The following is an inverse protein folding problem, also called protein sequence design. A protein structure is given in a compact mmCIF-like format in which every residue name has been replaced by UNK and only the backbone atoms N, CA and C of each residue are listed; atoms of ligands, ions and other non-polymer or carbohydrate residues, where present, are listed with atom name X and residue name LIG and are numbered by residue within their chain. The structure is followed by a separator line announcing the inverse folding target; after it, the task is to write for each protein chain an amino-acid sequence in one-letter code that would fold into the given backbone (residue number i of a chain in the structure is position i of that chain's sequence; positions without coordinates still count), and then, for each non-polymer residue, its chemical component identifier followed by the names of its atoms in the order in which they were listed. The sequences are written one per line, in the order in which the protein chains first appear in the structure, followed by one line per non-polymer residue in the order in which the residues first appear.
data_IF_676977816702
#
_entry.id   IF_676977816702
#
_cell.length_a   1.000
_cell.length_b   1.000
_cell.length_c   1.000
_cell.angle_alpha   90.00
_cell.angle_beta   90.00
_cell.angle_gamma   90.00
#
_symmetry.space_group_name_H-M   'P 1'
#
loop_
_entity.id
_entity.type
_entity.pdbx_description
1 polymer ?
#
# COMPACT_ATOMS: atom_id res chain seq x y z
N UNK A 1 2.46 -31.69 67.96
CA UNK A 1 2.90 -30.57 67.68
C UNK A 1 2.36 -30.27 66.32
N UNK A 2 1.72 -29.46 65.62
CA UNK A 2 1.06 -29.36 64.43
C UNK A 2 2.03 -28.37 63.31
N UNK A 3 2.51 -29.46 62.42
CA UNK A 3 2.68 -28.93 60.91
C UNK A 3 1.75 -28.23 60.44
N UNK A 4 1.90 -26.59 59.99
CA UNK A 4 0.90 -26.07 59.64
C UNK A 4 1.27 -25.78 58.36
N UNK A 5 0.37 -26.72 57.40
CA UNK A 5 0.27 -26.35 55.96
C UNK A 5 0.40 -24.88 55.60
N UNK A 6 1.68 -24.51 54.70
CA UNK A 6 1.73 -23.27 53.96
C UNK A 6 0.84 -23.31 52.47
N UNK A 7 -0.60 -23.07 52.69
CA UNK A 7 -1.10 -22.94 51.43
C UNK A 7 -0.51 -22.24 50.23
N UNK A 8 -0.72 -22.65 49.14
CA UNK A 8 0.04 -22.62 48.20
C UNK A 8 -0.67 -20.92 47.82
N UNK A 9 0.20 -20.11 48.01
CA UNK A 9 -0.68 -18.45 47.96
C UNK A 9 -0.58 -18.45 46.01
N UNK A 10 -2.03 -18.35 45.34
CA UNK A 10 -1.97 -18.01 44.28
C UNK A 10 -1.81 -16.34 43.78
N UNK A 11 -0.85 -16.17 43.20
CA UNK A 11 -0.50 -14.81 42.72
C UNK A 11 -1.66 -14.76 41.90
N UNK A 12 -1.77 -14.94 40.30
CA UNK A 12 -2.73 -15.02 39.47
C UNK A 12 -4.39 -14.29 40.03
N UNK A 13 -4.35 -15.05 41.30
CA UNK A 13 -6.09 -15.09 41.89
C UNK A 13 -5.91 -13.79 42.62
N UNK A 14 -4.30 -13.46 43.39
CA UNK A 14 -4.69 -12.28 44.40
C UNK A 14 -4.34 -11.25 43.21
N UNK A 15 -3.55 -10.78 42.03
CA UNK A 15 -3.46 -9.92 40.80
C UNK A 15 -5.09 -9.53 40.56
N UNK A 16 -6.16 -10.96 40.42
CA UNK A 16 -7.37 -10.73 39.48
C UNK A 16 -8.14 -10.56 40.72
N UNK A 17 -8.47 -10.20 42.32
CA UNK A 17 -8.53 -9.53 43.13
C UNK A 17 -8.25 -8.51 43.32
N UNK A 18 -7.27 -8.30 43.50
CA UNK A 18 -6.40 -6.50 43.65
C UNK A 18 -7.26 -5.76 42.79
N UNK A 19 -7.52 -6.07 41.52
CA UNK A 19 -8.16 -5.89 40.26
C UNK A 19 -9.65 -5.61 40.53
N UNK A 20 -10.13 -6.43 40.89
CA UNK A 20 -11.54 -6.31 41.79
C UNK A 20 -11.51 -5.07 42.28
N UNK A 21 -11.20 -5.16 43.29
CA UNK A 21 -10.99 -4.08 44.47
C UNK A 21 -10.46 -2.45 43.98
N UNK A 22 -9.68 -2.31 43.32
CA UNK A 22 -9.13 -1.34 42.37
C UNK A 22 -8.94 -1.35 41.02
N UNK A 23 -9.41 -0.46 40.20
CA UNK A 23 -9.72 -0.47 38.67
C UNK A 23 -8.19 -0.01 38.18
N UNK A 24 -7.15 0.20 38.65
CA UNK A 24 -5.57 -0.31 38.61
C UNK A 24 -4.93 -0.58 39.26
N UNK A 25 -4.23 -1.59 39.03
CA UNK A 25 -2.81 -2.00 39.82
C UNK A 25 -1.52 -2.15 39.12
N UNK A 26 -0.35 -1.64 40.17
CA UNK A 26 0.91 -1.62 39.94
C UNK A 26 1.83 -3.19 40.45
N UNK A 27 2.68 -3.44 39.34
CA UNK A 27 3.41 -4.76 39.57
C UNK A 27 4.13 -4.35 41.05
N UNK A 28 4.27 -3.17 41.68
CA UNK A 28 4.89 -2.99 42.70
C UNK A 28 3.70 -2.97 43.72
N UNK A 29 2.31 -2.56 43.81
CA UNK A 29 1.49 -3.33 44.47
C UNK A 29 1.07 -4.28 45.23
N UNK A 30 1.29 -5.46 44.02
CA UNK A 30 1.68 -6.40 43.92
C UNK A 30 2.56 -7.84 45.50
N UNK A 31 3.52 -6.90 44.83
CA UNK A 31 5.64 -7.18 45.16
C UNK A 31 5.07 -6.90 46.54
N UNK A 32 4.58 -5.70 47.05
CA UNK A 32 4.50 -5.07 48.24
C UNK A 32 3.45 -5.85 49.30
N UNK A 33 2.21 -6.34 48.60
CA UNK A 33 1.44 -7.18 49.27
C UNK A 33 1.60 -8.77 49.49
N UNK A 34 2.82 -9.23 48.72
CA UNK A 34 3.03 -10.46 49.02
C UNK A 34 4.38 -10.72 48.94
N UNK A 35 5.52 -9.94 49.51
CA UNK A 35 6.72 -10.23 49.42
C UNK A 35 7.67 -10.85 48.46
N UNK A 36 7.01 -11.70 47.20
CA UNK A 36 7.42 -11.76 46.06
C UNK A 36 8.47 -11.41 45.53
N UNK A 37 9.26 -11.80 44.79
CA UNK A 37 10.02 -10.74 43.68
C UNK A 37 9.64 -10.51 42.95
N UNK A 38 10.13 -9.23 42.06
CA UNK A 38 8.94 -8.68 40.88
C UNK A 38 9.42 -9.17 39.87
N UNK A 39 10.56 -9.93 39.53
CA UNK A 39 9.93 -11.43 38.66
C UNK A 39 9.17 -12.36 38.56
N UNK A 40 9.50 -12.71 39.47
CA UNK A 40 7.96 -14.06 39.83
C UNK A 40 7.00 -13.04 39.56
N UNK A 41 6.65 -12.00 40.12
CA UNK A 41 4.98 -11.14 39.99
C UNK A 41 4.84 -10.89 38.42
N UNK A 42 6.08 -10.35 38.06
CA UNK A 42 5.62 -10.20 36.53
C UNK A 42 5.66 -11.14 35.41
N UNK A 43 6.39 -12.14 36.06
CA UNK A 43 5.12 -13.48 35.42
C UNK A 43 4.26 -14.14 35.37
N UNK A 44 3.32 -13.57 36.51
CA UNK A 44 1.69 -14.34 36.38
C UNK A 44 0.95 -12.47 35.84
N UNK A 45 1.75 -11.72 35.71
CA UNK A 45 1.33 -10.52 34.77
C UNK A 45 1.46 -10.65 33.46
N UNK A 46 2.42 -11.04 33.04
CA UNK A 46 2.64 -11.72 31.36
C UNK A 46 1.32 -13.19 31.15
N UNK A 47 1.62 -13.85 32.21
CA UNK A 47 0.71 -14.95 31.91
C UNK A 47 -1.01 -14.64 31.67
N UNK A 48 -1.28 -13.62 32.89
CA UNK A 48 -2.80 -13.28 32.75
C UNK A 48 -2.80 -11.99 31.70
N UNK A 49 -2.02 -11.61 30.84
CA UNK A 49 -1.87 -10.61 29.80
C UNK A 49 -2.17 -11.56 28.85
N UNK A 50 -1.65 -12.99 28.44
CA UNK A 50 -1.48 -13.79 27.68
C UNK A 50 -2.86 -14.52 27.58
N UNK A 51 -3.29 -14.57 28.22
CA UNK A 51 -4.48 -15.33 29.00
C UNK A 51 -5.43 -14.14 28.83
N UNK A 52 -5.41 -12.68 28.02
CA UNK A 52 -6.39 -11.72 27.76
C UNK A 52 -7.19 -11.49 29.02
N UNK A 53 -6.79 -11.47 30.75
CA UNK A 53 -7.75 -11.54 31.06
C UNK A 53 -7.36 -10.18 32.36
N UNK A 54 -6.24 -9.34 31.36
CA UNK A 54 -5.94 -8.55 32.19
C UNK A 54 -5.00 -7.64 30.92
N UNK A 55 -5.32 -6.16 30.78
CA UNK A 55 -4.30 -5.08 30.10
C UNK A 55 -3.41 -4.13 30.81
N UNK A 56 -2.18 -3.84 30.09
CA UNK A 56 -1.25 -3.02 30.42
C UNK A 56 -1.51 -1.59 29.49
N UNK A 57 -1.48 -0.48 30.78
CA UNK A 57 -1.62 0.38 30.41
C UNK A 57 -0.22 1.40 30.47
N UNK A 58 0.70 2.51 30.04
CA UNK A 58 1.33 2.82 30.09
C UNK A 58 2.88 1.99 29.43
N UNK A 59 3.90 2.82 29.77
CA UNK A 59 5.42 2.09 29.63
C UNK A 59 6.16 2.40 31.04
N UNK A 60 7.05 1.79 30.77
CA UNK A 60 8.16 1.63 31.59
C UNK A 60 7.80 1.93 32.97
N UNK A 61 7.99 2.78 33.87
CA UNK A 61 7.59 3.11 35.50
C UNK A 61 6.40 4.00 35.66
N UNK A 62 5.46 3.77 34.51
CA UNK A 62 3.76 4.41 34.52
C UNK A 62 2.87 2.99 34.12
N UNK A 63 3.62 1.77 33.55
CA UNK A 63 2.81 0.59 33.72
C UNK A 63 1.58 0.00 35.16
N UNK A 64 0.44 0.21 34.23
CA UNK A 64 -0.30 -0.12 35.26
C UNK A 64 -1.08 -1.30 34.85
N UNK A 65 -2.11 -2.15 34.93
CA UNK A 65 -2.54 -2.94 34.30
C UNK A 65 -4.65 -2.92 35.09
N UNK A 66 -4.76 -3.31 34.18
CA UNK A 66 -6.31 -3.49 34.91
C UNK A 66 -7.05 -4.32 34.12
N UNK A 67 -8.36 -4.71 35.03
CA UNK A 67 -9.15 -6.02 34.06
C UNK A 67 -9.46 -5.47 32.73
N UNK A 68 -9.58 -6.84 32.36
CA UNK A 68 -10.28 -7.26 30.91
C UNK A 68 -11.53 -6.87 30.95
N UNK A 69 -11.85 -5.49 31.07
CA UNK A 69 -13.07 -4.92 30.38
C UNK A 69 -13.49 -4.46 28.85
N UNK A 70 -14.28 -5.35 28.41
CA UNK A 70 -14.24 -4.79 27.01
C UNK A 70 -14.36 -3.21 26.44
N UNK A 71 -15.20 -2.48 27.17
CA UNK A 71 -15.04 -1.17 27.25
C UNK A 71 -13.90 -0.43 27.84
N UNK A 72 -12.94 -1.05 28.73
CA UNK A 72 -11.60 -0.04 28.82
C UNK A 72 -10.50 -0.62 27.51
N UNK A 73 -10.80 -1.54 27.24
CA UNK A 73 -10.13 -2.58 26.09
C UNK A 73 -10.21 -1.97 24.82
N UNK A 74 -11.44 -1.68 24.55
CA UNK A 74 -11.83 -0.96 23.29
C UNK A 74 -11.60 0.90 23.27
N UNK A 75 -11.42 1.13 24.64
CA UNK A 75 -11.17 2.56 24.32
C UNK A 75 -9.52 3.10 24.57
N UNK A 76 -8.76 1.23 25.22
CA UNK A 76 -7.48 1.89 24.79
C UNK A 76 -6.69 1.14 23.37
N UNK A 77 -7.56 0.69 23.16
CA UNK A 77 -7.09 0.16 21.32
C UNK A 77 -7.28 1.13 20.68
N UNK A 78 -8.48 2.12 20.44
CA UNK A 78 -8.70 3.20 20.06
C UNK A 78 -7.50 4.43 20.08
N UNK A 79 -7.05 4.43 21.48
CA UNK A 79 -6.08 5.06 21.58
C UNK A 79 -4.79 4.88 20.99
N UNK A 80 -4.47 3.89 20.73
CA UNK A 80 -3.53 3.41 19.60
C UNK A 80 -4.20 3.76 17.89
N UNK A 81 -2.78 4.88 17.63
CA UNK A 81 -3.33 5.29 16.50
C UNK A 81 -1.66 5.06 15.10
N UNK A 82 -1.26 4.35 15.74
CA UNK A 82 0.19 3.46 15.48
C UNK A 82 0.46 2.13 15.73
N UNK A 83 0.40 1.20 13.96
CA UNK A 83 0.91 -0.28 14.06
C UNK A 83 2.27 -0.03 13.55
N UNK A 84 2.93 -1.15 13.70
CA UNK A 84 4.70 -1.34 13.66
C UNK A 84 4.86 -2.60 13.54
N UNK A 85 5.10 -3.45 12.96
CA UNK A 85 5.66 -5.10 12.89
C UNK A 85 6.77 -5.18 11.87
N UNK A 86 7.76 -5.72 12.46
CA UNK A 86 8.29 -6.87 11.22
C UNK A 86 7.99 -8.22 11.02
N UNK A 87 7.29 -8.44 9.83
CA UNK A 87 6.83 -9.94 9.85
C UNK A 87 7.53 -10.63 9.05
N UNK A 88 7.41 -12.01 9.54
CA UNK A 88 7.99 -13.39 9.20
C UNK A 88 7.21 -13.74 7.64
N UNK A 89 8.35 -13.53 6.53
CA UNK A 89 7.27 -14.16 4.74
C UNK A 89 7.42 -15.50 4.77
N UNK A 90 6.71 -16.45 5.88
CA UNK A 90 6.16 -17.66 5.85
C UNK A 90 4.89 -18.02 6.17
N UNK A 91 3.98 -18.02 5.36
CA UNK A 91 2.42 -18.40 6.02
C UNK A 91 1.63 -17.68 6.07
N UNK A 92 2.38 -16.32 5.35
CA UNK A 92 1.66 -14.53 5.71
C UNK A 92 0.79 -14.16 4.94
N UNK A 93 -0.09 -14.04 5.35
CA UNK A 93 -1.91 -13.38 4.78
C UNK A 93 -1.81 -12.05 5.44
N UNK A 94 -2.51 -10.73 3.81
CA UNK A 94 -2.44 -9.83 4.58
C UNK A 94 -3.90 -9.51 4.94
N UNK A 95 -4.72 -10.20 5.12
CA UNK A 95 -6.04 -9.90 5.30
C UNK A 95 -5.79 -10.20 6.86
N UNK A 96 -5.09 -11.16 7.65
CA UNK A 96 -4.92 -11.70 8.97
C UNK A 96 -4.11 -10.66 9.42
N UNK A 97 -3.08 -9.90 8.57
CA UNK A 97 -2.57 -8.57 9.16
C UNK A 97 -3.25 -7.23 9.55
N UNK A 98 -4.18 -6.61 8.34
CA UNK A 98 -5.54 -5.86 8.17
C UNK A 98 -5.94 -6.07 9.09
N UNK A 99 -6.82 -7.38 9.73
CA UNK A 99 -7.39 -7.58 11.04
C UNK A 99 -6.88 -7.84 11.97
N UNK A 100 -5.69 -8.08 12.56
CA UNK A 100 -4.88 -7.11 13.74
C UNK A 100 -4.91 -6.02 13.93
N UNK A 101 -4.81 -5.24 12.81
CA UNK A 101 -4.78 -3.67 13.11
C UNK A 101 -5.86 -3.10 13.06
N UNK A 102 -6.62 -3.59 12.43
CA UNK A 102 -8.42 -3.17 13.05
C UNK A 102 -9.05 -3.39 14.23
N UNK A 103 -8.48 -4.92 14.59
CA UNK A 103 -8.99 -5.33 15.91
C UNK A 103 -8.07 -4.25 17.27
N UNK A 104 -6.73 -4.48 16.98
CA UNK A 104 -6.15 -3.83 18.47
C UNK A 104 -5.14 -2.31 18.19
N UNK A 105 -5.80 -1.95 17.51
CA UNK A 105 -5.92 -0.52 17.30
C UNK A 105 -7.03 0.85 16.66
N UNK A 106 -7.01 1.76 17.30
CA UNK A 106 -7.88 2.72 17.02
C UNK A 106 -7.99 3.35 15.31
N UNK A 107 -7.05 2.89 14.27
CA UNK A 107 -6.59 3.51 13.11
C UNK A 107 -7.58 3.66 12.00
N UNK A 108 -8.73 2.74 12.22
CA UNK A 108 -9.70 2.19 11.70
C UNK A 108 -10.91 2.96 12.46
N UNK A 109 -10.77 3.92 13.90
CA UNK A 109 -11.79 3.98 14.64
C UNK A 109 -12.06 5.53 13.73
N UNK A 110 -13.64 5.65 13.28
CA UNK A 110 -14.07 7.32 13.18
C UNK A 110 -13.71 7.45 11.81
N UNK A 111 -13.05 6.64 10.83
CA UNK A 111 -13.03 7.08 9.33
C UNK A 111 -14.23 6.33 8.57
N UNK A 112 -14.26 7.32 7.45
CA UNK A 112 -15.55 6.92 6.84
C UNK A 112 -15.22 5.65 5.65
N UNK A 113 -16.78 5.31 5.80
CA UNK A 113 -16.59 4.08 4.94
C UNK A 113 -15.89 3.56 3.85
N UNK A 114 -15.98 4.62 2.88
CA UNK A 114 -15.02 4.89 1.40
C UNK A 114 -13.43 5.18 1.94
N UNK A 115 -13.32 5.72 2.81
CA UNK A 115 -11.29 5.69 2.95
C UNK A 115 -11.06 4.40 3.98
N UNK A 116 -11.85 3.78 4.71
CA UNK A 116 -11.70 2.26 5.58
C UNK A 116 -11.57 1.19 4.00
N UNK A 117 -12.73 1.43 3.01
CA UNK A 117 -12.43 0.74 2.04
C UNK A 117 -11.13 0.77 1.30
N UNK A 118 -10.85 2.25 0.62
CA UNK A 118 -9.44 1.94 0.23
C UNK A 118 -8.26 2.02 1.19
N UNK A 119 -8.49 2.19 2.08
CA UNK A 119 -7.08 2.24 2.91
C UNK A 119 -7.23 0.01 2.69
N UNK A 120 -8.44 -0.54 3.33
CA UNK A 120 -8.06 -2.17 3.31
C UNK A 120 -7.60 -2.46 1.79
N UNK A 121 -7.63 -2.22 0.96
CA UNK A 121 -7.53 -2.44 -0.49
C UNK A 121 -6.31 -2.26 -0.34
N UNK A 122 -5.54 -1.18 -0.71
CA UNK A 122 -4.61 -0.80 -0.70
C UNK A 122 -3.65 -1.32 0.36
N UNK A 123 -3.91 -1.38 1.22
CA UNK A 123 -2.68 -1.77 2.20
C UNK A 123 -2.80 -3.37 1.86
N UNK A 124 -4.04 -3.91 1.54
CA UNK A 124 -4.19 -5.65 1.50
C UNK A 124 -3.02 -5.92 0.00
N UNK A 125 -3.51 -5.28 -0.81
CA UNK A 125 -2.55 -5.25 -2.30
C UNK A 125 -1.19 -5.13 -2.31
N UNK A 126 -0.87 -4.00 -2.17
CA UNK A 126 0.96 -3.58 -1.36
C UNK A 126 1.34 -4.69 -0.53
N UNK A 127 0.73 -5.44 0.62
CA UNK A 127 1.02 -6.36 1.19
C UNK A 127 1.32 -7.58 0.44
N UNK A 128 0.38 -7.95 -0.07
CA UNK A 128 0.46 -9.19 -0.51
C UNK A 128 1.25 -9.57 -1.76
N UNK A 129 1.41 -7.98 -2.70
CA UNK A 129 2.51 -7.75 -3.55
C UNK A 129 4.15 -8.26 -3.14
N UNK A 130 4.24 -7.69 -1.68
CA UNK A 130 5.67 -7.73 -1.01
C UNK A 130 5.67 -9.45 -0.72
N UNK A 131 4.69 -9.94 -0.23
CA UNK A 131 4.46 -11.13 0.00
C UNK A 131 4.80 -12.09 -0.71
N UNK A 132 4.30 -12.13 -1.96
CA UNK A 132 4.37 -12.86 -3.26
C UNK A 132 5.72 -12.57 -4.03
N UNK A 133 6.39 -11.62 -4.13
CA UNK A 133 6.81 -11.11 -5.05
C UNK A 133 8.44 -10.61 -4.92
N UNK A 134 8.77 -10.23 -2.97
CA UNK A 134 9.37 -9.69 -2.74
C UNK A 134 11.04 -11.03 -2.68
N UNK A 135 10.56 -11.71 -2.10
CA UNK A 135 11.53 -13.02 -2.05
C UNK A 135 12.29 -13.07 -0.84
N UNK A 136 11.77 -11.78 0.35
CA UNK A 136 12.42 -11.18 1.21
C UNK A 136 11.58 -12.32 2.36
N UNK A 137 12.96 -12.83 3.18
CA UNK A 137 12.01 -13.30 4.34
C UNK A 137 11.42 -12.63 5.38
N UNK A 138 11.20 -11.42 4.99
CA UNK A 138 10.78 -10.66 6.26
C UNK A 138 10.31 -8.99 5.92
N UNK A 139 9.29 -8.77 5.97
CA UNK A 139 8.29 -7.55 5.63
C UNK A 139 8.24 -6.50 6.70
N UNK A 140 8.24 -5.28 6.86
CA UNK A 140 8.61 -4.65 7.79
C UNK A 140 6.94 -3.70 7.19
N UNK A 141 5.90 -3.68 8.23
CA UNK A 141 4.77 -3.07 8.04
C UNK A 141 4.65 -1.69 8.97
N UNK A 142 4.22 -1.03 8.69
CA UNK A 142 3.96 0.76 9.33
C UNK A 142 2.71 0.95 9.15
N UNK A 143 1.71 1.48 9.86
CA UNK A 143 0.41 2.24 9.74
C UNK A 143 0.08 2.90 10.73
N UNK A 144 -0.48 4.29 10.57
CA UNK A 144 -0.58 5.81 11.15
C UNK A 144 -1.37 6.13 10.84
N UNK A 145 -2.66 6.15 11.95
CA UNK A 145 -3.48 7.80 12.01
C UNK A 145 -2.80 8.90 12.53
N UNK A 146 -3.26 9.83 11.66
CA UNK A 146 -2.06 11.17 12.04
C UNK A 146 -3.46 12.37 11.91
N UNK A 147 -3.50 13.44 12.99
CA UNK A 147 -4.42 14.00 11.82
C UNK A 147 -5.42 14.36 11.13
N UNK A 148 -5.29 15.08 9.67
CA UNK A 148 -6.68 14.46 8.95
C UNK A 148 -6.31 13.51 7.79
N UNK A 149 -5.08 12.73 8.54
CA UNK A 149 -4.77 11.53 7.29
C UNK A 149 -4.68 10.28 8.15
N UNK A 150 -4.41 9.63 7.03
CA UNK A 150 -3.78 7.51 7.31
C UNK A 150 -3.32 7.64 6.33
N UNK A 151 -1.79 7.01 6.63
CA UNK A 151 -0.27 6.34 6.20
C UNK A 151 -0.34 4.80 6.06
N UNK A 152 0.44 4.29 5.34
CA UNK A 152 1.03 3.22 5.80
C UNK A 152 2.32 3.03 4.58
N UNK A 153 3.43 2.37 5.30
CA UNK A 153 4.64 1.71 4.29
C UNK A 153 4.62 0.15 4.70
N UNK A 154 4.62 -0.53 3.21
CA UNK A 154 5.39 -1.92 3.42
C UNK A 154 6.60 -1.61 3.40
N UNK A 155 7.59 -2.54 3.60
CA UNK A 155 9.11 -2.20 2.94
C UNK A 155 9.23 -3.90 3.14
N UNK A 156 9.88 -5.02 1.53
CA UNK A 156 10.56 -5.97 1.80
C UNK A 156 12.46 -5.13 1.53
N UNK A 157 13.07 -6.55 2.24
CA UNK A 157 14.58 -6.62 1.68
C UNK A 157 14.89 -7.43 0.65
N UNK A 158 14.01 -7.66 -0.57
CA UNK A 158 13.90 -8.64 -1.23
C UNK A 158 14.67 -8.30 -2.76
N UNK A 159 14.19 -8.92 -3.77
CA UNK A 159 14.81 -8.40 -5.32
C UNK A 159 14.41 -7.32 -5.43
N UNK A 160 13.27 -6.61 -5.10
CA UNK A 160 12.84 -5.38 -5.48
C UNK A 160 11.68 -5.26 -6.71
N UNK A 161 11.17 -4.57 -7.02
CA UNK A 161 10.07 -4.56 -8.32
C UNK A 161 10.56 -4.24 -9.29
N UNK A 162 11.49 -2.91 -9.29
CA UNK A 162 11.70 -2.84 -11.11
C UNK A 162 12.35 -3.51 -11.60
N UNK A 163 13.50 -4.63 -11.28
CA UNK A 163 14.24 -5.18 -10.90
C UNK A 163 13.65 -6.86 -11.22
N UNK A 164 12.85 -7.32 -10.53
CA UNK A 164 11.98 -8.28 -10.76
C UNK A 164 11.41 -8.27 -12.13
N UNK A 165 10.67 -6.89 -12.38
CA UNK A 165 9.92 -6.53 -13.74
C UNK A 165 10.83 -6.79 -15.04
N UNK A 166 12.09 -6.47 -14.37
CA UNK A 166 12.98 -6.12 -15.61
C UNK A 166 13.60 -8.03 -16.03
N UNK A 167 13.83 -8.48 -14.91
CA UNK A 167 14.34 -9.81 -15.46
C UNK A 167 13.40 -10.52 -16.04
N UNK A 168 12.02 -10.61 -15.56
CA UNK A 168 10.72 -11.38 -16.40
C UNK A 168 10.18 -11.33 -17.44
N UNK A 169 10.30 -9.81 -17.54
CA UNK A 169 9.80 -9.07 -19.38
C UNK A 169 11.19 -8.79 -19.82
N UNK A 170 12.74 -9.36 -19.86
CA UNK A 170 13.92 -9.38 -20.03
C UNK A 170 14.19 -7.41 -20.73
N UNK A 171 14.29 -6.96 -20.03
CA UNK A 171 14.05 -5.63 -20.17
C UNK A 171 15.04 -4.92 -19.41
N UNK A 172 16.17 -3.99 -20.36
CA UNK A 172 17.14 -3.55 -20.55
C UNK A 172 17.50 -2.66 -19.16
N UNK A 173 16.28 -1.89 -18.85
CA UNK A 173 16.59 -1.03 -18.03
C UNK A 173 15.77 -0.42 -17.15
N UNK A 174 16.05 0.18 -15.89
CA UNK A 174 14.70 0.46 -14.89
C UNK A 174 13.38 1.23 -15.39
N UNK A 175 14.03 2.12 -16.35
CA UNK A 175 12.66 3.42 -16.99
C UNK A 175 11.88 2.01 -18.12
N UNK A 176 12.48 1.49 -18.50
CA UNK A 176 11.31 0.33 -19.21
C UNK A 176 10.25 -0.46 -18.03
N UNK A 177 10.81 -1.16 -17.28
CA UNK A 177 10.14 -1.84 -16.17
C UNK A 177 9.18 -0.52 -15.45
N UNK A 178 9.95 0.57 -15.01
CA UNK A 178 8.40 1.71 -14.39
C UNK A 178 7.12 1.95 -15.91
N UNK A 179 7.73 2.13 -16.60
CA UNK A 179 7.27 2.67 -17.92
C UNK A 179 6.02 1.32 -17.87
N UNK A 180 6.30 0.34 -18.15
CA UNK A 180 5.12 -1.43 -18.04
C UNK A 180 4.38 -1.26 -17.05
N UNK A 181 5.07 -0.34 -15.65
CA UNK A 181 4.14 -0.32 -14.55
C UNK A 181 2.77 0.20 -14.82
N UNK A 182 3.52 1.67 -14.93
CA UNK A 182 2.50 2.87 -15.16
C UNK A 182 1.31 2.49 -16.07
N UNK A 183 1.49 1.90 -16.80
CA UNK A 183 0.42 1.05 -18.24
C UNK A 183 -0.65 0.26 -17.26
N UNK A 184 -0.25 -0.33 -16.59
CA UNK A 184 -1.10 -1.20 -15.77
C UNK A 184 -1.41 -2.59 -16.14
N UNK A 185 -2.04 -3.58 -15.35
CA UNK A 185 -2.10 -5.29 -15.79
C UNK A 185 -0.98 -5.76 -16.01
N UNK A 186 -0.08 -5.40 -15.35
CA UNK A 186 1.26 -5.42 -15.54
C UNK A 186 1.30 -6.85 -14.60
N UNK A 187 0.98 -8.08 -14.71
CA UNK A 187 1.02 -9.22 -13.44
C UNK A 187 2.57 -10.54 -13.92
N UNK A 188 3.57 -10.76 -13.22
CA UNK A 188 4.46 -11.30 -13.47
C UNK A 188 3.86 -12.80 -13.05
N UNK A 189 2.89 -13.38 -12.64
CA UNK A 189 2.12 -14.42 -12.34
C UNK A 189 0.68 -14.53 -12.91
N UNK A 190 -0.01 -14.26 -14.42
CA UNK A 190 -0.92 -14.25 -14.78
C UNK A 190 -2.06 -15.06 -14.53
N UNK A 191 -1.68 -16.38 -13.93
CA UNK A 191 -2.49 -17.20 -13.63
C UNK A 191 -3.14 -17.00 -12.50
N UNK A 192 -2.37 -16.18 -11.24
CA UNK A 192 -2.75 -15.72 -9.69
C UNK A 192 -3.36 -14.49 -9.55
N UNK A 193 -2.61 -13.26 -10.31
CA UNK A 193 -2.96 -11.77 -10.47
C UNK A 193 -3.28 -11.43 -11.93
N UNK A 194 -4.24 -10.41 -11.44
CA UNK A 194 -4.95 -9.99 -12.82
C UNK A 194 -3.56 -8.64 -12.95
N UNK A 195 -3.03 -8.73 -11.87
CA UNK A 195 -1.79 -7.45 -12.13
C UNK A 195 -2.37 -6.03 -12.16
N UNK A 196 -3.44 -5.46 -11.58
CA UNK A 196 -3.90 -4.39 -11.54
C UNK A 196 -3.73 -3.76 -10.12
N UNK A 197 -3.48 -3.94 -8.85
CA UNK A 197 -3.58 -3.52 -7.40
C UNK A 197 -2.54 -2.97 -7.74
N UNK A 198 -1.35 -2.23 -8.31
CA UNK A 198 -0.42 -0.99 -8.14
C UNK A 198 -1.19 0.03 -8.86
N UNK A 199 -1.93 -0.33 -10.05
CA UNK A 199 -2.42 0.57 -10.76
C UNK A 199 -3.68 1.45 -9.89
N UNK A 200 -4.35 0.30 -9.45
CA UNK A 200 -5.53 1.08 -8.58
C UNK A 200 -5.30 1.67 -8.06
N UNK A 201 -4.52 0.82 -6.80
CA UNK A 201 -3.71 1.61 -5.52
C UNK A 201 -3.61 2.96 -5.88
N UNK A 202 -2.32 3.65 -6.53
CA UNK A 202 -2.19 4.30 -6.99
C UNK A 202 -2.82 5.34 -7.69
N UNK A 203 -4.37 5.41 -8.12
CA UNK A 203 -5.56 6.20 -8.54
C UNK A 203 -6.38 6.68 -7.32
N UNK A 204 -6.85 5.47 -6.21
CA UNK A 204 -7.13 5.76 -5.15
C UNK A 204 -6.63 6.64 -4.13
N UNK A 205 -5.23 6.49 -4.22
CA UNK A 205 -4.76 7.33 -2.93
C UNK A 205 -4.61 8.87 -3.01
N UNK A 206 -4.24 9.62 -2.04
CA UNK A 206 -3.80 11.16 -2.23
C UNK A 206 -1.89 11.27 -2.85
N UNK A 207 -1.61 9.92 -1.85
CA UNK A 207 -0.07 9.98 -2.42
C UNK A 207 0.35 8.74 -2.58
N UNK A 208 0.93 7.77 -3.59
CA UNK A 208 1.64 6.80 -3.52
C UNK A 208 2.99 6.71 -4.15
N UNK A 209 3.65 5.92 -3.30
CA UNK A 209 5.34 6.27 -3.23
C UNK A 209 6.03 5.19 -3.56
N UNK A 210 6.83 4.33 -4.96
CA UNK A 210 7.00 3.48 -4.41
C UNK A 210 8.63 3.56 -5.27
N UNK A 211 9.41 3.46 -4.43
CA UNK A 211 11.14 3.24 -4.11
C UNK A 211 11.55 1.66 -4.53
N UNK A 212 12.04 1.55 -5.40
CA UNK A 212 13.66 0.56 -5.21
C UNK A 212 14.25 0.37 -6.35
N UNK A 213 15.29 0.03 -5.97
CA UNK A 213 16.95 0.47 -6.22
C UNK A 213 17.34 2.27 -6.29
N UNK A 214 17.80 2.61 -7.74
CA UNK A 214 17.85 3.99 -7.19
C UNK A 214 16.69 4.83 -7.78
N UNK A 215 15.47 4.58 -8.12
CA UNK A 215 14.24 4.97 -8.56
C UNK A 215 13.35 4.92 -7.44
N UNK A 216 12.50 6.71 -7.27
CA UNK A 216 11.20 6.55 -7.12
C UNK A 216 10.26 7.09 -7.66
N UNK A 217 9.28 6.17 -8.12
CA UNK A 217 7.78 6.57 -8.36
C UNK A 217 6.58 6.89 -7.60
N UNK A 218 6.60 8.35 -7.79
CA UNK A 218 5.63 8.83 -7.06
C UNK A 218 4.34 9.51 -7.75
N UNK A 219 3.23 8.81 -7.08
CA UNK A 219 1.85 9.39 -7.87
C UNK A 219 1.33 10.36 -6.61
N UNK A 220 0.89 11.34 -7.31
CA UNK A 220 0.30 12.81 -6.44
C UNK A 220 -1.30 13.14 -7.03
N UNK A 221 -1.81 12.67 -6.73
CA UNK A 221 -3.31 12.51 -6.88
C UNK A 221 -4.32 13.97 -6.18
N UNK A 222 -3.45 15.11 -5.12
CA UNK A 222 -3.60 16.13 -4.93
C UNK A 222 -3.31 16.86 -6.22
N UNK A 223 -2.51 17.35 -6.65
CA UNK A 223 -1.48 17.69 -7.60
C UNK A 223 -2.32 17.13 -9.39
N UNK A 224 -2.54 16.02 -9.05
CA UNK A 224 -3.04 14.86 -10.20
C UNK A 224 -2.29 15.01 -11.43
N UNK A 225 -0.63 14.33 -10.67
CA UNK A 225 0.36 14.18 -11.37
C UNK A 225 1.39 12.92 -11.12
N UNK A 226 2.34 12.81 -12.05
CA UNK A 226 2.74 11.67 -11.41
C UNK A 226 4.56 11.83 -11.88
N UNK A 227 5.70 11.76 -11.06
CA UNK A 227 6.93 11.68 -11.49
C UNK A 227 7.65 10.82 -11.07
N UNK A 228 9.02 10.53 -11.56
CA UNK A 228 9.82 10.07 -11.37
C UNK A 228 11.05 10.34 -11.08
N UNK A 229 11.73 9.83 -10.26
CA UNK A 229 12.87 11.34 -9.91
C UNK A 229 13.89 9.45 -9.16
N UNK A 230 14.89 9.88 -9.25
CA UNK A 230 16.25 9.17 -8.74
C UNK A 230 16.46 9.63 -7.07
N UNK A 231 16.69 8.57 -6.38
CA UNK A 231 17.00 8.61 -4.63
C UNK A 231 17.51 7.76 -4.34
N UNK A 232 17.64 7.68 -3.53
CA UNK A 232 18.66 6.42 -2.59
C UNK A 232 18.92 5.31 -2.96
N UNK A 233 19.31 4.71 -3.27
CA UNK A 233 19.41 3.19 -3.68
C UNK A 233 18.82 2.52 -2.24
N UNK A 234 17.55 1.62 -2.65
CA UNK A 234 16.95 0.62 -1.41
C UNK A 234 17.06 -0.93 -2.28
N UNK A 235 17.55 -1.53 -1.38
CA UNK A 235 17.55 -2.78 -1.38
C UNK A 235 16.11 -3.32 -1.37
N UNK A 236 15.20 -4.07 -2.13
CA UNK A 236 13.95 -3.88 -2.02
C UNK A 236 13.29 -3.61 -2.58
N UNK A 237 11.53 -3.14 -2.40
CA UNK A 237 10.58 -2.66 -2.66
C UNK A 237 10.27 -2.20 -0.70
N UNK A 238 9.62 -0.48 -0.97
CA UNK A 238 9.47 0.64 0.14
C UNK A 238 8.32 1.00 -0.90
N UNK A 239 7.14 0.58 -0.29
CA UNK A 239 6.23 1.48 -0.59
C UNK A 239 5.51 2.05 0.48
N UNK A 240 5.00 3.60 0.36
CA UNK A 240 4.06 4.46 0.86
C UNK A 240 2.78 5.13 0.36
N UNK A 241 1.79 4.72 1.34
CA UNK A 241 0.45 5.42 0.65
C UNK A 241 0.20 6.08 1.77
N UNK A 242 -0.76 7.49 1.08
CA UNK A 242 -0.87 8.13 2.25
C UNK A 242 -3.10 8.78 1.27
N UNK A 243 -3.83 8.82 2.42
CA UNK A 243 -5.11 9.13 2.27
C UNK A 243 -5.09 9.99 3.07
N UNK A 244 -6.03 11.36 2.86
CA UNK A 244 -6.92 12.28 3.60
C UNK A 244 -8.29 11.71 4.54
N UNK A 245 -8.44 11.53 5.50
CA UNK A 245 -9.43 11.03 6.07
C UNK A 245 -11.21 11.70 5.89
N UNK A 246 -10.73 12.93 4.77
CA UNK A 246 -12.01 13.91 4.40
C UNK A 246 -12.17 13.44 3.14
N UNK A 247 -11.12 12.48 2.14
CA UNK A 247 -11.01 12.29 0.92
C UNK A 247 -12.74 11.73 0.02
N UNK A 248 -12.90 12.50 -0.77
CA UNK A 248 -14.55 11.90 -1.39
C UNK A 248 -13.76 10.77 -2.37
N UNK A 249 -12.68 10.13 -2.46
CA UNK A 249 -12.70 9.12 -3.67
C UNK A 249 -13.61 7.98 -2.96
N UNK A 250 -13.57 7.14 -3.90
CA UNK A 250 -14.79 5.91 -4.00
C UNK A 250 -14.05 4.88 -4.78
N UNK A 251 -14.03 3.46 -4.46
CA UNK A 251 -13.22 2.29 -5.59
C UNK A 251 -13.94 2.11 -6.17
N UNK A 252 -14.87 2.18 -6.06
CA UNK A 252 -15.91 2.27 -7.28
C UNK A 252 -16.05 2.70 -8.67
N UNK A 253 -16.33 4.18 -8.21
CA UNK A 253 -15.57 5.10 -9.26
C UNK A 253 -14.71 5.16 -9.95
N UNK A 254 -13.36 4.63 -9.48
CA UNK A 254 -12.24 4.87 -9.66
C UNK A 254 -12.04 3.34 -10.66
N UNK A 255 -12.52 2.71 -10.35
CA UNK A 255 -13.08 0.69 -10.64
C UNK A 255 -13.61 1.04 -12.51
N UNK A 256 -14.73 1.90 -12.06
CA UNK A 256 -15.44 2.45 -13.38
C UNK A 256 -15.23 2.96 -14.48
N UNK A 257 -14.32 3.79 -14.06
CA UNK A 257 -13.33 5.08 -14.90
C UNK A 257 -12.72 4.46 -16.06
N UNK A 258 -11.63 2.86 -15.33
CA UNK A 258 -11.14 2.18 -16.54
C UNK A 258 -12.03 1.11 -16.64
N UNK A 259 -13.07 0.92 -16.22
CA UNK A 259 -13.99 -0.55 -16.77
C UNK A 259 -14.26 0.09 -18.37
N UNK A 260 -14.36 -0.75 -19.29
CA UNK A 260 -14.96 -1.03 -19.95
C UNK A 260 -16.38 -1.58 -19.81
N UNK A 261 -17.21 -1.19 -21.19
CA UNK A 261 -18.72 -2.28 -21.25
C UNK A 261 -18.93 -3.44 -20.34
N UNK A 262 -17.26 -4.13 -20.31
CA UNK A 262 -17.58 -5.24 -19.66
C UNK A 262 -17.46 -5.70 -18.20
N UNK A 263 -17.99 -4.01 -17.42
CA UNK A 263 -16.87 -3.97 -16.23
C UNK A 263 -15.63 -4.89 -15.97
N UNK A 264 -14.84 -5.34 -17.11
CA UNK A 264 -13.39 -5.67 -17.35
C UNK A 264 -12.60 -4.26 -17.42
N UNK A 265 -11.32 -3.90 -16.03
CA UNK A 265 -10.73 -3.00 -16.88
C UNK A 265 -9.88 -3.13 -17.87
N UNK A 266 -10.32 -2.35 -19.01
CA UNK A 266 -10.01 -2.25 -20.19
C UNK A 266 -9.98 -0.84 -20.65
N UNK A 267 -9.82 0.16 -20.29
CA UNK A 267 -9.17 1.26 -20.09
C UNK A 267 -7.77 1.38 -19.68
N UNK A 268 -7.19 1.63 -20.65
CA UNK A 268 -6.05 2.74 -19.52
C UNK A 268 -5.35 4.14 -19.78
N UNK A 269 -4.60 4.81 -19.19
CA UNK A 269 -4.07 6.24 -19.41
C UNK A 269 -2.71 6.15 -19.35
N UNK A 270 -2.12 6.91 -20.37
CA UNK A 270 -0.53 7.03 -20.35
C UNK A 270 0.05 7.98 -20.59
N UNK A 271 0.56 8.63 -19.92
CA UNK A 271 1.09 9.65 -19.52
C UNK A 271 2.64 9.82 -20.34
N UNK A 272 2.44 10.67 -21.66
CA UNK A 272 2.75 10.58 -22.63
C UNK A 272 4.74 11.07 -21.96
N UNK A 273 4.57 12.27 -21.08
CA UNK A 273 5.70 12.95 -20.61
C UNK A 273 6.69 11.92 -19.65
N UNK A 274 6.06 10.61 -19.67
CA UNK A 274 6.73 9.72 -18.41
C UNK A 274 7.97 9.11 -19.05
N UNK A 275 7.95 9.01 -20.67
CA UNK A 275 8.64 7.79 -21.19
C UNK A 275 9.81 8.79 -22.13
N UNK A 276 9.85 9.72 -22.19
CA UNK A 276 10.91 10.59 -22.09
C UNK A 276 11.82 11.20 -21.49
N UNK A 277 13.05 11.61 -21.66
CA UNK A 277 13.82 12.68 -20.48
C UNK A 277 13.51 13.89 -21.77
N UNK A 278 12.54 14.89 -21.49
CA UNK A 278 12.52 15.90 -22.50
C UNK A 278 10.92 15.86 -23.13
N UNK A 279 10.70 17.37 -23.25
CA UNK A 279 9.17 17.74 -24.04
C UNK A 279 9.14 17.75 -25.31
N UNK A 280 9.96 16.72 -26.02
CA UNK A 280 9.60 17.13 -27.45
C UNK A 280 10.12 15.32 -27.64
N UNK A 281 8.64 14.66 -28.61
CA UNK A 281 8.57 13.37 -29.15
C UNK A 281 8.72 13.15 -30.80
N UNK A 282 9.80 12.77 -31.40
CA UNK A 282 10.29 13.12 -32.44
C UNK A 282 10.38 11.83 -33.08
N UNK A 283 10.32 10.47 -33.24
CA UNK A 283 11.05 9.00 -32.99
C UNK A 283 10.06 8.65 -33.28
N UNK A 284 10.05 7.45 -34.37
CA UNK A 284 9.44 6.53 -34.09
C UNK A 284 9.41 5.22 -32.72
N UNK A 285 10.88 5.40 -32.89
CA UNK A 285 11.39 4.35 -31.22
C UNK A 285 10.40 4.60 -30.21
N UNK A 286 10.54 6.64 -29.83
CA UNK A 286 9.93 6.69 -28.87
C UNK A 286 8.15 6.12 -28.80
N UNK A 287 7.50 6.65 -30.01
CA UNK A 287 6.12 5.71 -30.25
C UNK A 287 6.04 4.43 -29.86
N UNK A 288 7.00 3.88 -30.15
CA UNK A 288 6.84 2.32 -29.88
C UNK A 288 6.98 1.92 -28.74
N UNK A 289 8.06 2.90 -28.05
CA UNK A 289 8.11 2.40 -26.38
C UNK A 289 6.39 2.39 -25.83
N UNK A 290 5.90 3.42 -25.53
CA UNK A 290 4.55 4.06 -25.32
C UNK A 290 3.97 2.81 -25.58
N UNK A 291 3.66 2.79 -27.13
CA UNK A 291 2.34 1.84 -27.36
C UNK A 291 2.50 0.15 -27.21
N UNK A 292 3.83 -0.03 -26.90
CA UNK A 292 4.06 -1.75 -26.21
C UNK A 292 3.77 -2.20 -25.15
N UNK A 293 2.65 -2.89 -25.51
CA UNK A 293 2.04 -3.76 -23.95
C UNK A 293 0.46 -3.20 -24.03
N UNK A 294 0.11 -2.24 -25.00
CA UNK A 294 -1.09 -1.51 -24.72
C UNK A 294 -1.96 -2.84 -25.22
N UNK A 295 -1.91 -3.18 -26.64
CA UNK A 295 -2.94 -4.39 -27.12
C UNK A 295 -3.86 -5.25 -26.31
N UNK A 296 -3.42 -5.27 -24.75
CA UNK A 296 -4.17 -5.86 -24.13
C UNK A 296 -5.48 -5.07 -23.54
N UNK A 297 -5.54 -3.45 -23.96
CA UNK A 297 -6.74 -2.68 -23.84
C UNK A 297 -7.60 -2.37 -24.70
N UNK A 298 -8.63 -2.04 -24.82
CA UNK A 298 -9.80 -1.73 -25.53
C UNK A 298 -9.79 -0.30 -25.97
N UNK A 299 -9.69 0.38 -24.84
CA UNK A 299 -9.26 1.50 -24.60
C UNK A 299 -7.85 2.54 -24.20
N UNK A 300 -7.20 2.99 -25.44
CA UNK A 300 -5.96 3.87 -24.28
C UNK A 300 -5.92 5.41 -24.51
N UNK A 301 -5.78 6.06 -23.49
CA UNK A 301 -5.89 7.63 -23.43
C UNK A 301 -4.31 7.89 -23.76
N UNK A 302 -4.04 8.64 -24.08
CA UNK A 302 -2.65 8.97 -24.62
C UNK A 302 -2.74 10.79 -23.93
N UNK A 303 -2.31 10.72 -22.48
CA UNK A 303 -2.39 11.90 -21.78
C UNK A 303 -0.95 13.08 -22.72
N UNK A 304 -1.32 14.05 -23.58
CA UNK A 304 -0.17 15.07 -23.88
C UNK A 304 0.04 16.10 -22.64
N UNK A 305 -0.67 16.21 -21.90
CA UNK A 305 -0.08 17.31 -20.59
C UNK A 305 1.22 17.49 -20.63
N UNK A 306 1.91 18.54 -21.04
CA UNK A 306 3.54 19.00 -20.55
C UNK A 306 3.55 18.42 -21.61
N UNK A 307 3.25 18.07 -22.85
CA UNK A 307 4.16 18.18 -24.08
C UNK A 307 4.51 19.11 -25.28
N UNK A 308 5.44 19.38 -25.26
CA UNK A 308 5.31 20.28 -26.29
C UNK A 308 5.24 19.99 -27.95
N UNK A 309 5.79 19.11 -28.33
CA UNK A 309 5.61 18.64 -29.96
C UNK A 309 5.55 17.11 -30.06
N UNK A 310 5.10 16.93 -31.12
CA UNK A 310 5.37 15.95 -31.44
C UNK A 310 5.91 15.44 -32.99
N UNK A 311 6.94 14.50 -33.43
CA UNK A 311 7.41 14.68 -34.85
C UNK A 311 6.38 13.91 -35.90
N UNK A 312 6.49 14.03 -36.79
CA UNK A 312 5.62 13.36 -37.69
C UNK A 312 5.89 11.78 -37.93
N UNK A 313 7.22 11.37 -37.88
CA UNK A 313 7.52 9.82 -37.25
C UNK A 313 7.15 9.21 -36.01
N UNK A 314 6.75 9.97 -34.96
CA UNK A 314 5.69 9.64 -33.61
C UNK A 314 4.59 9.33 -34.24
N UNK A 315 3.72 10.17 -34.05
CA UNK A 315 2.56 10.29 -34.77
C UNK A 315 2.01 9.03 -35.80
N UNK A 316 2.76 9.22 -37.01
CA UNK A 316 2.45 8.27 -37.99
C UNK A 316 2.74 6.54 -37.15
N UNK A 317 3.57 6.30 -36.14
CA UNK A 317 3.93 5.59 -35.67
C UNK A 317 2.61 5.16 -34.44
N UNK A 318 1.93 5.96 -33.69
CA UNK A 318 1.19 5.59 -33.08
C UNK A 318 -0.31 5.72 -33.58
N UNK A 319 -0.83 6.65 -34.37
CA UNK A 319 -2.03 6.66 -35.15
C UNK A 319 -2.43 6.47 -36.43
N UNK A 320 -1.56 6.35 -36.97
CA UNK A 320 -1.82 5.16 -38.87
C UNK A 320 -0.97 3.77 -38.46
N UNK A 321 0.30 3.14 -37.95
CA UNK A 321 0.96 2.08 -38.20
C UNK A 321 0.64 1.02 -37.11
N UNK A 322 0.63 1.58 -36.22
CA UNK A 322 0.08 0.48 -34.86
C UNK A 322 -1.50 0.45 -34.43
N UNK A 323 -1.98 1.50 -34.80
CA UNK A 323 -3.54 1.19 -35.07
C UNK A 323 -4.37 0.47 -35.99
N UNK A 324 -3.56 0.85 -37.44
CA UNK A 324 -4.12 -0.20 -38.53
C UNK A 324 -3.49 -1.62 -38.28
N UNK A 325 -2.41 -2.18 -37.54
CA UNK A 325 -2.74 -3.42 -36.64
C UNK A 325 -3.25 -3.99 -35.67
N UNK A 326 -4.06 -2.81 -34.59
CA UNK A 326 -4.84 -3.07 -33.56
C UNK A 326 -6.21 -2.39 -33.99
N UNK A 327 -6.67 -2.31 -35.08
CA UNK A 327 -7.99 -1.59 -35.43
C UNK A 327 -9.20 -1.13 -34.56
N UNK A 328 -9.19 -3.02 -33.71
CA UNK A 328 -10.42 -3.14 -32.36
C UNK A 328 -9.87 -1.52 -31.13
N UNK A 329 -8.81 -1.10 -30.88
CA UNK A 329 -8.46 -0.98 -30.38
C UNK A 329 -8.48 0.67 -30.35
N UNK A 330 -9.51 1.63 -29.73
CA UNK A 330 -9.78 2.70 -29.22
C UNK A 330 -8.28 3.33 -28.74
N UNK A 331 -7.99 4.14 -29.77
CA UNK A 331 -7.10 5.45 -28.77
C UNK A 331 -7.52 6.63 -28.94
N UNK A 332 -7.24 7.45 -27.74
CA UNK A 332 -8.11 8.77 -27.63
C UNK A 332 -6.89 9.59 -27.44
N UNK A 333 -6.39 10.85 -28.18
CA UNK A 333 -5.54 11.90 -27.60
C UNK A 333 -6.05 12.48 -26.60
N UNK A 334 -5.56 13.08 -25.39
CA UNK A 334 -6.19 14.38 -24.85
C UNK A 334 -5.17 14.96 -24.46
N UNK A 335 -5.62 16.63 -23.98
CA UNK A 335 -4.68 17.43 -23.30
C UNK A 335 -3.83 18.13 -24.16
N UNK A 336 -3.75 17.84 -25.49
CA UNK A 336 -2.66 18.09 -27.13
C UNK A 336 -3.09 19.28 -27.02
N UNK A 337 -1.91 19.83 -27.54
CA UNK A 337 -1.68 21.63 -28.09
C UNK A 337 -2.12 21.50 -29.66
N UNK A 338 -2.10 22.63 -30.41
CA UNK A 338 -2.34 23.14 -31.57
C UNK A 338 -1.37 21.92 -32.76
N UNK A 339 0.00 22.11 -32.14
CA UNK A 339 0.97 21.83 -32.65
C UNK A 339 0.83 20.17 -32.71
N UNK A 340 1.05 19.23 -31.81
CA UNK A 340 -0.02 18.30 -31.80
C UNK A 340 -1.06 17.62 -32.52
N UNK A 341 -1.85 18.78 -32.48
CA UNK A 341 -3.16 17.87 -32.90
C UNK A 341 -3.02 18.01 -34.83
N UNK A 342 -2.39 19.01 -35.24
CA UNK A 342 -1.97 19.62 -36.27
C UNK A 342 -1.26 17.66 -36.86
N UNK A 343 0.03 17.46 -36.10
CA UNK A 343 1.00 15.83 -36.44
C UNK A 343 -0.22 14.95 -36.27
N UNK A 344 -1.00 14.73 -35.29
CA UNK A 344 -1.72 13.69 -35.34
C UNK A 344 -2.92 13.21 -36.71
N UNK A 345 -3.44 14.83 -37.02
CA UNK A 345 -4.62 14.88 -38.35
C UNK A 345 -3.98 14.52 -39.43
N UNK A 346 -2.41 15.00 -39.38
CA UNK A 346 -1.51 14.40 -40.67
C UNK A 346 -1.45 13.13 -40.94
N UNK A 347 -1.01 12.52 -39.55
CA UNK A 347 -0.89 10.97 -39.65
C UNK A 347 -1.96 10.10 -39.94
N UNK A 348 -3.17 10.62 -39.66
CA UNK A 348 -4.59 10.02 -39.96
C UNK A 348 -5.02 10.47 -41.17
N UNK A 349 -5.32 9.43 -42.36
CA UNK A 349 -5.72 9.40 -43.83
C UNK A 349 -7.11 10.01 -43.61
N UNK A 350 -7.10 11.58 -43.85
CA UNK A 350 -8.45 11.70 -44.22
C UNK A 350 -9.37 10.83 -45.04
N UNK A 351 -10.44 10.15 -44.34
CA UNK A 351 -11.37 9.43 -44.93
C UNK A 351 -12.02 9.96 -45.96
#
# INVERSE_FOLDING_TARGET
MRKKQRGCIDVAQLITNALKKKPQVKASDIVKATGFSRAYVNRFFQQLKQEGKIVLLGNANTARYILADQKIILRTKRGIMTFRRMLRNINLSEDIVLDEIVKNTGIFAGISENVSRILSYAFTEMLNNAIEHSGSRSIEVFMEKSGNAVCFKVFDKGVGIFHSIMQKMKFRDQMEAINELLKGKLSTMPASHSGEGIFFTSRLADTLVIQSAKKKLIFDNTIKDTFIRDGADVKGTKVVFSIGLDSGRNTEDVFRQYAGNSFKFDKTEVRVKLYHDGVQYLSRSQARRIVSGLEKFKTIQLDFDNVETIGQGFADEIFRVWKARFPHINVVAVNTNQNIQFMINRAVPTQ
#
